data_IF_741943790443
#
_entry.id   IF_741943790443
#
_cell.length_a   1.000
_cell.length_b   1.000
_cell.length_c   1.000
_cell.angle_alpha   90.00
_cell.angle_beta   90.00
_cell.angle_gamma   90.00
#
_symmetry.space_group_name_H-M   'P 1'
#
loop_
_entity.id
_entity.type
_entity.pdbx_description
1 polymer ?
#
# COMPACT_ATOMS: atom_id res chain seq x y z
N UNK A 1 -9.01 -13.12 -9.27
CA UNK A 1 -8.26 -12.51 -9.80
C UNK A 1 -7.85 -12.40 -10.96
N UNK A 2 -8.95 -11.48 -11.54
CA UNK A 2 -9.84 -11.26 -13.01
C UNK A 2 -9.39 -9.72 -13.37
N UNK A 3 -9.30 -8.92 -12.85
CA UNK A 3 -9.46 -7.47 -12.74
C UNK A 3 -7.66 -7.11 -13.27
N UNK A 4 -6.84 -7.00 -12.62
CA UNK A 4 -5.26 -6.91 -13.06
C UNK A 4 -4.60 -7.60 -14.07
N UNK A 5 -4.84 -8.67 -14.52
CA UNK A 5 -4.54 -9.43 -15.59
C UNK A 5 -4.95 -8.74 -16.98
N UNK A 6 -5.93 -8.25 -16.63
CA UNK A 6 -6.54 -7.39 -18.07
C UNK A 6 -5.60 -6.20 -18.34
N UNK A 7 -4.87 -5.84 -17.03
CA UNK A 7 -4.20 -4.38 -17.64
C UNK A 7 -2.59 -5.15 -17.19
N UNK A 8 -2.21 -6.26 -17.63
CA UNK A 8 -1.15 -6.88 -17.54
C UNK A 8 -0.10 -6.75 -16.30
N UNK A 9 -0.58 -6.40 -15.04
CA UNK A 9 -0.63 -6.25 -13.91
C UNK A 9 -0.82 -6.85 -12.55
N UNK A 10 0.19 -7.27 -12.37
CA UNK A 10 0.33 -8.53 -11.13
C UNK A 10 0.75 -7.98 -9.85
N UNK A 11 0.17 -8.40 -8.65
CA UNK A 11 0.66 -8.19 -6.92
C UNK A 11 1.45 -8.71 -6.80
N UNK A 12 2.50 -7.95 -6.40
CA UNK A 12 4.15 -8.13 -5.99
C UNK A 12 3.84 -9.61 -4.84
N UNK A 13 4.49 -10.58 -5.01
CA UNK A 13 4.76 -11.44 -3.65
C UNK A 13 5.61 -10.54 -2.41
N UNK A 14 5.34 -10.62 -1.54
CA UNK A 14 5.90 -10.63 -0.31
C UNK A 14 6.77 -11.80 -0.06
N UNK A 15 8.08 -11.58 0.13
CA UNK A 15 8.94 -12.32 -0.22
C UNK A 15 10.10 -12.01 0.59
N UNK A 16 10.32 -10.72 1.30
CA UNK A 16 11.10 -10.16 1.93
C UNK A 16 11.40 -10.89 3.33
N UNK A 17 13.06 -11.61 3.87
CA UNK A 17 13.59 -12.03 5.01
C UNK A 17 13.96 -10.80 5.83
N UNK A 18 14.36 -11.28 7.06
CA UNK A 18 14.72 -10.41 7.86
C UNK A 18 16.45 -9.90 7.56
N UNK A 19 17.03 -10.94 6.65
CA UNK A 19 18.40 -10.60 6.19
C UNK A 19 17.83 -8.84 4.82
N UNK A 20 17.02 -9.16 4.35
CA UNK A 20 16.92 -8.26 2.99
C UNK A 20 16.50 -6.79 3.47
N UNK A 21 16.50 -6.65 4.81
CA UNK A 21 16.08 -5.41 5.94
C UNK A 21 17.30 -4.61 5.46
N UNK A 22 18.37 -4.93 5.16
CA UNK A 22 19.89 -4.45 5.64
C UNK A 22 19.89 -2.56 6.40
N UNK A 23 19.78 -3.02 7.84
CA UNK A 23 19.03 -2.15 8.38
C UNK A 23 18.34 -1.12 9.06
N UNK A 24 17.36 -1.08 7.85
CA UNK A 24 15.83 -0.68 8.27
C UNK A 24 14.85 -1.70 8.62
N UNK A 25 13.93 -0.82 9.20
CA UNK A 25 12.61 -1.89 10.46
C UNK A 25 11.53 -1.98 9.39
N UNK A 26 11.40 -3.18 9.40
CA UNK A 26 9.97 -3.77 8.23
C UNK A 26 8.83 -3.92 9.23
N UNK A 27 7.93 -3.42 8.49
CA UNK A 27 6.67 -3.14 8.97
C UNK A 27 5.72 -3.91 7.98
N UNK A 28 4.64 -4.47 8.55
CA UNK A 28 3.54 -5.03 8.12
C UNK A 28 2.32 -4.97 8.11
N UNK A 29 1.41 -4.15 7.74
CA UNK A 29 -0.04 -3.97 8.31
C UNK A 29 -1.17 -4.06 7.28
N UNK A 30 -2.45 -3.88 7.52
CA UNK A 30 -3.01 -3.87 6.55
C UNK A 30 -3.46 -2.17 6.57
N UNK A 31 -3.27 -2.07 5.08
CA UNK A 31 -3.61 -0.96 4.77
C UNK A 31 -4.47 -0.57 3.10
N UNK A 32 -5.50 -2.24 3.06
CA UNK A 32 -5.90 -1.62 1.84
C UNK A 32 -7.49 -1.00 2.22
N UNK A 33 -7.74 -0.60 1.08
CA UNK A 33 -9.26 0.15 1.47
C UNK A 33 -9.96 -0.71 1.12
N UNK A 34 -11.48 -0.52 1.96
CA UNK A 34 -12.53 -1.66 2.04
C UNK A 34 -13.30 -1.09 0.38
N UNK A 35 -13.12 0.15 0.30
CA UNK A 35 -13.45 0.78 -0.99
C UNK A 35 -12.97 0.16 -1.82
N UNK A 36 -13.68 -0.02 -3.24
CA UNK A 36 -13.33 0.01 -4.44
C UNK A 36 -13.49 1.50 -5.50
N UNK A 37 -12.17 2.00 -5.69
CA UNK A 37 -12.53 3.37 -6.74
C UNK A 37 -12.82 3.39 -7.91
N UNK A 38 -14.29 3.97 -7.79
CA UNK A 38 -14.67 4.13 -9.19
C UNK A 38 -13.99 4.93 -9.79
N UNK A 39 -14.18 4.85 -11.50
CA UNK A 39 -13.71 5.69 -12.19
C UNK A 39 -14.62 6.88 -12.58
N UNK A 40 -14.02 7.97 -12.32
CA UNK A 40 -14.86 9.74 -12.12
C UNK A 40 -14.88 9.91 -13.70
N UNK A 41 -15.94 10.52 -14.02
CA UNK A 41 -16.21 11.36 -15.55
C UNK A 41 -14.94 12.29 -15.24
N UNK A 42 -14.26 12.35 -16.56
CA UNK A 42 -12.99 13.40 -16.62
C UNK A 42 -11.64 12.30 -15.83
N UNK A 43 -11.87 11.52 -15.52
CA UNK A 43 -10.31 11.07 -15.18
C UNK A 43 -9.70 9.97 -16.32
N UNK A 44 -8.92 11.28 -16.83
CA UNK A 44 -7.64 10.88 -17.82
C UNK A 44 -6.90 9.83 -17.39
N UNK A 45 -6.54 9.45 -16.11
CA UNK A 45 -5.88 8.05 -15.36
C UNK A 45 -6.33 7.14 -15.17
N UNK A 46 -5.60 6.07 -15.66
CA UNK A 46 -5.97 4.74 -15.31
C UNK A 46 -5.96 4.15 -14.10
N UNK A 47 -7.08 4.42 -12.84
CA UNK A 47 -6.56 4.53 -11.31
C UNK A 47 -6.74 2.39 -11.16
N UNK A 48 -5.89 2.27 -10.53
CA UNK A 48 -5.43 1.28 -9.88
C UNK A 48 -6.72 1.19 -9.00
N UNK A 49 -7.24 -0.44 -9.10
CA UNK A 49 -8.32 -0.77 -8.52
C UNK A 49 -8.37 -0.81 -7.41
N UNK A 50 -7.55 -1.74 -6.75
CA UNK A 50 -6.97 -1.76 -4.92
C UNK A 50 -5.72 -0.84 -5.27
N UNK A 51 -6.02 0.23 -4.02
CA UNK A 51 -5.69 1.34 -3.35
C UNK A 51 -5.65 0.79 -1.53
N UNK A 52 -4.67 2.01 -1.14
CA UNK A 52 -4.23 1.90 0.21
C UNK A 52 -5.46 3.02 0.83
N UNK A 53 -5.91 2.61 2.08
CA UNK A 53 -6.82 3.51 2.58
C UNK A 53 -6.31 4.51 2.82
N UNK A 54 -6.21 5.98 3.07
CA UNK A 54 -5.75 7.14 3.10
C UNK A 54 -5.67 7.23 5.03
N UNK A 55 -6.58 6.71 5.66
CA UNK A 55 -6.74 7.18 6.92
C UNK A 55 -5.34 5.99 7.50
N UNK A 56 -5.60 4.93 6.88
CA UNK A 56 -4.97 3.85 7.76
C UNK A 56 -3.25 3.74 7.12
N UNK A 57 -3.25 4.46 6.65
CA UNK A 57 -1.86 5.36 5.81
C UNK A 57 -0.80 5.95 6.46
N UNK A 58 -1.86 7.01 6.85
CA UNK A 58 -1.85 8.31 7.59
C UNK A 58 -1.32 7.64 9.47
N UNK A 59 -2.45 6.79 10.10
CA UNK A 59 -1.99 6.15 10.99
C UNK A 59 -0.18 5.42 10.99
N UNK A 60 -0.20 4.85 9.84
CA UNK A 60 1.35 4.07 10.25
C UNK A 60 2.15 4.36 9.72
N UNK A 61 2.40 5.60 8.76
CA UNK A 61 3.57 6.81 8.59
C UNK A 61 3.34 7.76 10.32
N UNK A 62 2.34 7.68 11.05
CA UNK A 62 2.55 8.61 12.23
C UNK A 62 3.16 7.85 13.40
N UNK A 63 2.62 6.30 13.47
CA UNK A 63 3.24 5.72 14.32
C UNK A 63 5.27 5.43 14.43
N UNK A 64 5.49 5.68 13.08
CA UNK A 64 6.51 5.38 12.51
C UNK A 64 7.45 6.87 12.76
N UNK A 65 7.11 7.89 13.02
CA UNK A 65 7.54 9.22 13.11
C UNK A 65 7.26 9.25 14.62
N UNK A 66 6.23 9.03 15.06
CA UNK A 66 5.72 9.36 16.65
C UNK A 66 7.16 8.35 17.48
N UNK A 67 7.47 6.80 16.58
CA UNK A 67 8.66 5.44 17.39
C UNK A 67 9.36 6.65 17.60
N UNK A 68 9.80 7.55 16.22
CA UNK A 68 11.98 8.28 16.53
C UNK A 68 11.40 9.29 17.17
N UNK A 69 10.40 9.95 17.62
CA UNK A 69 10.44 11.30 18.37
C UNK A 69 10.70 11.23 20.00
N UNK A 70 11.38 9.97 20.20
CA UNK A 70 11.70 10.10 21.69
C UNK A 70 13.44 9.71 21.40
N UNK A 71 14.34 10.64 20.79
CA UNK A 71 15.55 10.55 20.87
C UNK A 71 15.75 11.66 21.14
#
# INVERSE_FOLDING_TARGET
MSAYAAEDTYPIKDDLTDNDTYGFKLMRTDLLSETVAEKEAGDKIRRSIIRHDPDKLREAVLKIVDSEAIL
#
